data_IF_307520212025
#
_entry.id   IF_307520212025
#
_cell.length_a   1.000
_cell.length_b   1.000
_cell.length_c   1.000
_cell.angle_alpha   90.00
_cell.angle_beta   90.00
_cell.angle_gamma   90.00
#
_symmetry.space_group_name_H-M   'P 1'
#
loop_
_entity.id
_entity.type
_entity.pdbx_description
1 polymer ?
#
# COMPACT_ATOMS: atom_id res chain seq x y z
N UNK A 1 1.89 71.24 30.53
CA UNK A 1 0.31 72.47 29.93
C UNK A 1 -0.34 71.54 29.60
N UNK A 2 -1.38 71.20 30.04
CA UNK A 2 -2.93 71.64 29.83
C UNK A 2 -3.75 71.21 28.79
N UNK A 3 -4.62 70.72 28.70
CA UNK A 3 -5.83 70.09 29.58
C UNK A 3 -6.95 69.65 28.48
N UNK A 4 -7.77 69.10 28.95
CA UNK A 4 -8.78 69.00 29.50
C UNK A 4 -9.92 69.14 27.92
N UNK A 5 -10.97 68.26 27.91
CA UNK A 5 -11.88 67.28 28.43
C UNK A 5 -12.60 67.42 27.15
N UNK A 6 -14.03 66.65 27.25
CA UNK A 6 -15.11 66.64 28.17
C UNK A 6 -16.09 65.74 26.98
N UNK A 7 -16.75 64.86 28.03
CA UNK A 7 -18.36 63.97 28.30
C UNK A 7 -18.94 64.40 27.07
N UNK A 8 -20.15 63.63 26.25
CA UNK A 8 -21.02 63.36 25.90
C UNK A 8 -21.96 62.19 26.20
N UNK A 9 -23.43 62.32 26.75
CA UNK A 9 -23.90 60.73 27.41
C UNK A 9 -24.94 60.76 26.43
N UNK A 10 -25.68 59.25 26.86
CA UNK A 10 -25.92 58.38 26.11
C UNK A 10 -27.49 58.05 24.96
N UNK A 11 -27.16 58.13 23.95
CA UNK A 11 -28.70 57.63 23.38
C UNK A 11 -29.51 56.24 22.96
N UNK A 12 -30.31 56.08 23.73
CA UNK A 12 -31.23 55.42 23.66
C UNK A 12 -31.97 55.16 22.24
N UNK A 13 -31.20 53.88 21.78
CA UNK A 13 -32.48 53.17 20.66
C UNK A 13 -33.07 51.79 20.73
N UNK A 14 -34.13 52.05 20.33
CA UNK A 14 -35.55 50.67 20.39
C UNK A 14 -35.01 49.28 19.99
N UNK A 15 -35.28 48.06 20.49
CA UNK A 15 -34.88 47.38 19.94
C UNK A 15 -35.59 46.51 18.48
N UNK A 16 -35.18 46.53 17.41
CA UNK A 16 -35.65 45.96 16.21
C UNK A 16 -35.73 44.52 16.58
N UNK A 17 -37.45 44.02 16.42
CA UNK A 17 -37.79 42.37 16.04
C UNK A 17 -37.12 42.40 14.90
N UNK A 18 -36.03 41.39 15.36
CA UNK A 18 -35.57 40.70 13.82
C UNK A 18 -36.23 39.16 13.86
N UNK A 19 -37.24 38.57 13.10
CA UNK A 19 -37.56 37.12 12.97
C UNK A 19 -36.49 36.60 13.03
N UNK A 20 -36.31 34.67 13.67
CA UNK A 20 -35.11 34.44 13.36
C UNK A 20 -35.15 33.50 11.83
N UNK A 21 -34.27 33.61 11.14
CA UNK A 21 -34.22 33.09 9.91
C UNK A 21 -34.05 31.51 10.26
N UNK A 22 -35.04 30.62 9.73
CA UNK A 22 -35.26 29.17 9.50
C UNK A 22 -33.93 29.28 9.03
N UNK A 23 -32.89 28.59 9.69
CA UNK A 23 -31.31 27.90 8.66
C UNK A 23 -31.67 26.25 8.58
N UNK A 24 -31.84 26.30 6.78
CA UNK A 24 -32.38 24.62 5.91
C UNK A 24 -31.00 24.45 6.97
N UNK A 25 -31.12 22.82 7.80
CA UNK A 25 -30.91 21.50 8.13
C UNK A 25 -29.35 21.41 6.80
N UNK A 26 -27.94 21.63 7.10
CA UNK A 26 -27.06 20.95 6.19
C UNK A 26 -27.08 19.48 6.22
N UNK A 27 -26.92 18.70 5.60
CA UNK A 27 -27.12 17.58 4.81
C UNK A 27 -26.12 16.95 5.47
N UNK A 28 -26.83 16.06 6.66
CA UNK A 28 -25.63 15.19 7.52
C UNK A 28 -24.50 14.55 6.82
N UNK A 29 -23.31 14.46 6.76
CA UNK A 29 -21.98 13.83 6.49
C UNK A 29 -22.91 12.27 5.95
N UNK A 30 -22.89 11.81 5.01
CA UNK A 30 -22.94 10.44 4.49
C UNK A 30 -22.00 9.47 5.10
N UNK A 31 -22.73 8.65 6.09
CA UNK A 31 -21.67 7.59 7.15
C UNK A 31 -20.94 6.99 6.29
N UNK A 32 -19.76 7.15 6.26
CA UNK A 32 -18.31 6.25 5.33
C UNK A 32 -18.96 4.74 5.88
N UNK A 33 -19.71 4.04 5.21
CA UNK A 33 -19.21 2.30 5.81
C UNK A 33 -18.25 2.13 5.29
N UNK A 34 -17.06 2.14 5.72
CA UNK A 34 -15.90 1.40 6.28
C UNK A 34 -15.71 0.06 6.26
N UNK A 35 -15.88 -0.58 5.55
CA UNK A 35 -15.35 -1.72 5.47
C UNK A 35 -14.65 -2.19 6.15
N UNK A 36 -14.15 -3.36 7.38
CA UNK A 36 -12.81 -3.29 7.44
C UNK A 36 -11.98 -3.74 6.43
N UNK A 37 -10.65 -2.58 6.37
CA UNK A 37 -9.59 -3.25 5.96
C UNK A 37 -8.88 -4.75 6.51
N UNK A 38 -9.45 -5.89 6.20
CA UNK A 38 -8.45 -6.56 6.61
C UNK A 38 -7.18 -7.01 5.84
N UNK A 39 -6.30 -7.00 7.11
CA UNK A 39 -5.00 -7.11 6.44
C UNK A 39 -4.93 -8.27 5.00
N UNK A 40 -4.05 -7.69 4.30
CA UNK A 40 -3.35 -8.27 3.57
C UNK A 40 -2.27 -9.21 3.96
N UNK A 41 -2.60 -10.61 4.62
CA UNK A 41 -1.93 -11.64 5.19
C UNK A 41 -0.70 -11.81 3.97
N UNK A 42 0.21 -11.39 3.78
CA UNK A 42 1.31 -12.00 2.48
C UNK A 42 1.52 -13.14 2.18
N UNK A 43 0.99 -14.29 3.03
CA UNK A 43 0.68 -15.19 2.65
C UNK A 43 -0.01 -16.18 1.95
N UNK A 44 -0.96 -15.10 1.37
CA UNK A 44 -2.16 -16.09 0.76
C UNK A 44 -1.94 -15.61 -0.58
N UNK A 45 -1.09 -15.81 -1.30
CA UNK A 45 -0.60 -15.85 -2.69
C UNK A 45 -0.75 -17.35 -3.29
N UNK A 46 -0.99 -18.10 -2.34
CA UNK A 46 -1.11 -19.46 -2.92
C UNK A 46 -1.74 -19.72 -4.40
N UNK A 47 -1.62 -19.95 -5.74
CA UNK A 47 -2.36 -20.65 -6.61
C UNK A 47 -2.34 -21.59 -6.63
N UNK A 48 -3.17 -22.41 -5.47
CA UNK A 48 -3.17 -24.07 -4.94
C UNK A 48 -4.85 -23.93 -5.75
N UNK A 49 -4.74 -24.38 -6.86
CA UNK A 49 -6.04 -25.10 -7.86
C UNK A 49 -6.24 -26.83 -7.20
N UNK A 50 -6.76 -26.62 -6.09
CA UNK A 50 -7.62 -28.25 -5.82
C UNK A 50 -9.00 -28.15 -5.10
N UNK A 51 -9.89 -28.25 -5.94
CA UNK A 51 -11.28 -28.71 -5.74
C UNK A 51 -11.72 -28.76 -6.78
N UNK A 52 -12.28 -29.86 -7.30
CA UNK A 52 -13.04 -30.74 -8.13
C UNK A 52 -14.43 -30.23 -7.15
N UNK A 53 -15.14 -29.11 -7.39
CA UNK A 53 -16.41 -29.02 -6.78
C UNK A 53 -17.66 -28.77 -8.25
N UNK A 54 -18.62 -29.48 -8.09
CA UNK A 54 -19.77 -29.44 -9.06
C UNK A 54 -19.49 -28.17 -10.27
N UNK A 55 -18.94 -28.49 -11.11
CA UNK A 55 -18.90 -26.90 -12.64
C UNK A 55 -20.27 -26.46 -12.60
N UNK A 56 -21.10 -25.12 -11.90
CA UNK A 56 -21.62 -24.57 -12.35
C UNK A 56 -20.84 -24.16 -14.24
N UNK A 57 -21.96 -24.71 -14.86
CA UNK A 57 -21.33 -24.65 -16.26
C UNK A 57 -21.45 -22.82 -16.83
N UNK A 58 -22.23 -22.22 -16.09
CA UNK A 58 -23.21 -20.79 -16.55
C UNK A 58 -22.06 -19.65 -16.44
N UNK A 59 -20.74 -19.44 -15.84
CA UNK A 59 -20.16 -18.64 -14.91
C UNK A 59 -18.97 -19.25 -15.17
N UNK A 60 -17.91 -20.05 -15.76
CA UNK A 60 -16.94 -20.27 -15.48
C UNK A 60 -16.29 -20.39 -16.91
N UNK A 61 -15.60 -19.31 -17.18
CA UNK A 61 -15.15 -19.25 -18.04
C UNK A 61 -13.28 -19.98 -18.26
N UNK A 62 -13.73 -20.24 -19.04
CA UNK A 62 -12.02 -21.11 -18.85
C UNK A 62 -11.04 -20.48 -19.33
N UNK A 63 -10.15 -20.14 -18.53
CA UNK A 63 -8.87 -19.03 -18.63
C UNK A 63 -9.17 -17.51 -18.32
N UNK A 64 -10.67 -17.50 -17.84
CA UNK A 64 -11.04 -16.30 -16.89
C UNK A 64 -10.37 -15.81 -15.64
N UNK A 65 -10.73 -14.52 -15.56
CA UNK A 65 -10.04 -13.96 -14.10
C UNK A 65 -11.31 -14.67 -12.79
N UNK A 66 -10.77 -15.00 -11.85
CA UNK A 66 -11.39 -14.92 -10.77
C UNK A 66 -12.26 -13.93 -10.24
N UNK A 67 -13.81 -14.01 -10.13
CA UNK A 67 -14.42 -12.76 -9.79
C UNK A 67 -14.31 -11.88 -8.62
N UNK A 68 -13.63 -12.78 -7.35
CA UNK A 68 -13.34 -11.92 -6.30
C UNK A 68 -12.23 -11.10 -6.77
N UNK A 69 -11.13 -11.38 -7.48
CA UNK A 69 -10.39 -10.61 -8.47
C UNK A 69 -10.73 -9.19 -8.72
N UNK A 70 -11.36 -9.61 -9.66
CA UNK A 70 -12.38 -8.69 -10.53
C UNK A 70 -13.56 -7.82 -9.44
N UNK A 71 -14.23 -8.04 -8.79
CA UNK A 71 -14.53 -7.34 -7.39
C UNK A 71 -13.38 -6.25 -6.88
N UNK A 72 -12.80 -6.70 -6.56
CA UNK A 72 -11.54 -6.07 -5.65
C UNK A 72 -10.39 -4.98 -6.51
N UNK A 73 -10.85 -5.87 -7.87
CA UNK A 73 -9.88 -4.55 -8.38
C UNK A 73 -10.61 -3.59 -9.21
N UNK A 74 -12.22 -3.32 -8.90
CA UNK A 74 -13.54 -2.50 -9.25
C UNK A 74 -13.86 -1.66 -7.71
N UNK A 75 -12.92 -1.69 -7.09
CA UNK A 75 -13.11 -1.45 -5.54
C UNK A 75 -14.11 -1.46 -4.41
N UNK A 76 -14.92 -2.82 -4.77
CA UNK A 76 -15.64 -3.19 -4.06
C UNK A 76 -15.45 -3.84 -2.48
N UNK A 77 -14.16 -4.29 -2.34
CA UNK A 77 -13.65 -4.61 -0.76
C UNK A 77 -12.45 -5.29 -0.93
N UNK A 78 -11.75 -6.36 -0.05
CA UNK A 78 -10.89 -7.24 -0.24
C UNK A 78 -11.61 -8.53 -0.75
N UNK A 79 -10.08 -8.89 -1.73
CA UNK A 79 -10.78 -10.28 -2.10
C UNK A 79 -11.48 -11.20 -1.21
N UNK A 80 -11.26 -11.63 -0.14
CA UNK A 80 -12.02 -11.99 1.48
C UNK A 80 -13.21 -11.92 1.25
N UNK A 81 -13.91 -10.13 1.49
CA UNK A 81 -15.09 -9.62 1.65
C UNK A 81 -15.61 -10.21 0.25
N UNK A 82 -14.74 -9.75 -1.25
CA UNK A 82 -15.17 -10.20 -2.39
C UNK A 82 -16.09 -11.50 -2.42
N UNK A 83 -15.39 -12.64 -1.74
CA UNK A 83 -15.89 -14.11 -1.84
C UNK A 83 -16.84 -14.18 -0.68
N UNK A 84 -16.77 -13.63 0.48
CA UNK A 84 -18.29 -13.32 0.99
C UNK A 84 -19.71 -13.09 0.50
N UNK A 85 -19.54 -11.57 -0.18
CA UNK A 85 -20.43 -11.18 -1.29
C UNK A 85 -20.85 -12.43 -2.36
N UNK A 86 -20.21 -12.94 -2.87
CA UNK A 86 -19.98 -14.06 -3.43
C UNK A 86 -21.21 -15.28 -2.74
N UNK A 87 -20.10 -15.71 -1.81
CA UNK A 87 -21.24 -16.43 -1.00
C UNK A 87 -22.65 -16.14 -0.20
N UNK A 88 -22.79 -14.85 -0.17
CA UNK A 88 -24.34 -14.22 0.19
C UNK A 88 -25.11 -14.25 -1.15
N UNK A 89 -24.77 -14.49 -2.06
CA UNK A 89 -25.67 -14.25 -3.53
C UNK A 89 -25.49 -12.91 -4.08
N UNK A 90 -25.32 -12.25 -3.79
CA UNK A 90 -24.80 -10.45 -3.92
C UNK A 90 -24.53 -10.65 -4.81
N UNK A 91 -23.71 -10.88 -5.61
CA UNK A 91 -23.19 -10.92 -6.83
C UNK A 91 -23.89 -11.79 -8.54
N UNK A 92 -23.94 -10.55 -9.42
CA UNK A 92 -24.60 -11.42 -10.26
C UNK A 92 -23.34 -11.13 -11.35
N UNK A 93 -23.40 -12.32 -12.64
CA UNK A 93 -22.91 -12.02 -13.89
C UNK A 93 -23.78 -12.33 -14.96
N UNK A 94 -23.85 -11.65 -16.09
CA UNK A 94 -24.77 -11.44 -16.61
C UNK A 94 -26.23 -12.44 -16.44
N UNK A 95 -26.77 -11.65 -15.26
CA UNK A 95 -28.06 -11.39 -14.57
C UNK A 95 -28.13 -12.97 -13.77
N UNK A 96 -27.25 -13.44 -13.76
CA UNK A 96 -27.34 -14.72 -12.80
C UNK A 96 -26.79 -14.73 -11.56
N UNK A 97 -27.25 -15.23 -10.39
CA UNK A 97 -26.47 -14.77 -9.16
C UNK A 97 -25.50 -16.31 -8.71
N UNK A 98 -24.42 -15.77 -8.84
CA UNK A 98 -22.77 -16.31 -8.61
C UNK A 98 -22.83 -16.91 -7.15
N UNK A 99 -22.91 -17.71 -6.37
CA UNK A 99 -22.35 -18.51 -5.43
C UNK A 99 -21.16 -19.03 -4.78
N UNK A 100 -20.61 -19.73 -5.97
CA UNK A 100 -19.62 -20.25 -5.61
C UNK A 100 -18.53 -19.68 -5.98
N UNK A 101 -17.27 -19.95 -4.52
CA UNK A 101 -15.93 -19.54 -4.74
C UNK A 101 -15.37 -20.03 -6.17
N UNK A 102 -14.23 -19.26 -5.99
CA UNK A 102 -13.22 -19.60 -7.07
C UNK A 102 -13.90 -19.22 -8.50
N UNK A 103 -15.15 -19.08 -8.90
CA UNK A 103 -15.63 -18.38 -10.05
C UNK A 103 -15.10 -17.64 -11.12
N UNK A 104 -14.73 -18.07 -12.19
CA UNK A 104 -13.90 -17.45 -13.14
C UNK A 104 -14.99 -16.49 -14.12
N UNK A 105 -14.74 -15.62 -14.53
CA UNK A 105 -15.19 -15.04 -15.40
C UNK A 105 -14.32 -13.79 -16.45
N UNK A 106 -15.00 -13.50 -17.98
CA UNK A 106 -14.63 -12.56 -18.89
C UNK A 106 -15.12 -10.85 -18.20
N UNK A 107 -14.05 -10.55 -17.64
CA UNK A 107 -15.12 -8.61 -16.84
C UNK A 107 -15.17 -7.85 -18.35
N UNK A 108 -14.21 -8.05 -19.56
CA UNK A 108 -14.48 -7.36 -20.78
C UNK A 108 -16.04 -7.96 -21.77
N UNK A 109 -16.65 -8.63 -21.41
CA UNK A 109 -17.18 -9.62 -22.45
C UNK A 109 -18.71 -9.47 -21.45
N UNK A 110 -18.60 -9.70 -20.15
CA UNK A 110 -19.43 -10.09 -19.13
C UNK A 110 -20.03 -8.76 -18.38
N UNK A 111 -21.83 -8.56 -18.32
CA UNK A 111 -22.20 -8.03 -16.95
C UNK A 111 -22.04 -8.17 -15.74
N UNK A 112 -21.25 -7.37 -15.05
CA UNK A 112 -21.26 -8.06 -12.88
C UNK A 112 -22.02 -7.19 -13.08
N UNK A 113 -22.72 -7.37 -11.47
CA UNK A 113 -23.54 -6.50 -10.69
C UNK A 113 -23.03 -7.02 -9.72
N UNK A 114 -23.17 -6.19 -8.50
CA UNK A 114 -22.96 -6.46 -6.88
C UNK A 114 -24.49 -5.18 -6.31
N UNK A 115 -25.15 -6.19 -5.64
CA UNK A 115 -26.73 -5.62 -5.49
C UNK A 115 -26.86 -4.64 -6.30
N UNK A 116 -27.27 -5.02 -7.13
CA UNK A 116 -27.94 -4.74 -8.58
C UNK A 116 -27.46 -3.87 -9.55
N UNK A 117 -26.34 -3.04 -8.85
CA UNK A 117 -25.25 -2.08 -9.65
C UNK A 117 -24.52 -2.87 -10.45
N UNK A 118 -24.27 -2.21 -11.60
CA UNK A 118 -23.34 -2.69 -12.48
C UNK A 118 -22.12 -1.98 -11.84
N UNK A 119 -20.60 -2.57 -11.99
CA UNK A 119 -19.83 -3.06 -11.86
C UNK A 119 -19.12 -2.35 -13.01
N UNK A 120 -17.95 -1.40 -12.82
CA UNK A 120 -16.82 -0.82 -13.91
C UNK A 120 -16.03 -1.52 -14.56
N UNK A 121 -15.58 -2.36 -16.28
CA UNK A 121 -14.86 -3.33 -16.78
C UNK A 121 -13.58 -3.11 -16.24
N UNK A 122 -12.94 -1.52 -16.12
CA UNK A 122 -11.40 -1.66 -15.39
C UNK A 122 -12.29 -0.39 -15.06
N UNK A 123 -11.10 -0.10 -13.93
CA UNK A 123 -10.80 1.53 -13.43
C UNK A 123 -9.49 1.85 -13.99
N UNK A 124 -9.28 3.16 -14.50
CA UNK A 124 -8.44 3.76 -14.76
C UNK A 124 -6.56 3.63 -13.82
N UNK A 125 -5.95 2.86 -14.62
CA UNK A 125 -4.37 2.33 -13.50
C UNK A 125 -3.58 3.28 -13.46
N UNK A 126 -3.91 3.63 -11.74
CA UNK A 126 -2.87 4.38 -11.02
C UNK A 126 -1.59 3.72 -9.99
N UNK A 127 -0.50 4.49 -10.50
CA UNK A 127 0.79 3.65 -10.05
C UNK A 127 1.33 5.02 -8.89
N UNK A 128 1.70 4.80 -7.88
CA UNK A 128 2.28 5.59 -7.51
C UNK A 128 3.46 5.43 -6.36
N UNK A 129 4.22 6.36 -6.19
CA UNK A 129 5.54 6.60 -5.07
C UNK A 129 5.11 6.76 -3.72
N UNK A 130 5.49 6.15 -2.71
CA UNK A 130 5.22 6.87 -1.32
C UNK A 130 6.25 6.79 -0.90
N UNK A 131 7.23 8.19 0.13
CA UNK A 131 8.14 7.93 1.12
C UNK A 131 7.36 7.65 2.31
N UNK A 132 7.23 6.27 2.72
CA UNK A 132 6.72 6.31 3.93
C UNK A 132 7.85 6.69 5.09
N UNK A 133 7.28 7.53 6.20
CA UNK A 133 8.03 7.84 7.26
C UNK A 133 7.99 7.27 8.35
N UNK A 134 8.77 6.75 9.64
CA UNK A 134 8.66 6.26 10.74
C UNK A 134 7.61 6.54 11.21
N UNK A 135 6.82 5.29 12.16
CA UNK A 135 5.71 5.38 12.74
C UNK A 135 4.35 5.19 12.14
N UNK A 136 4.42 5.23 10.90
CA UNK A 136 3.70 5.13 10.09
C UNK A 136 3.68 3.41 9.78
N UNK A 137 2.14 2.52 10.15
CA UNK A 137 2.48 1.48 9.00
C UNK A 137 1.35 1.34 7.80
N UNK A 138 2.55 0.20 7.18
CA UNK A 138 2.64 -0.22 5.78
C UNK A 138 0.92 -1.18 5.43
N UNK A 139 0.06 -0.05 5.89
CA UNK A 139 -1.66 -1.13 6.06
C UNK A 139 -2.34 0.33 5.14
N UNK A 140 -3.88 -0.09 5.19
CA UNK A 140 -4.52 0.91 4.57
C UNK A 140 -5.43 1.01 5.64
N UNK A 141 -5.77 0.51 6.82
CA UNK A 141 -6.47 0.70 8.00
C UNK A 141 -5.57 0.06 9.15
N UNK A 142 -6.17 0.31 10.23
CA UNK A 142 -5.51 -0.01 11.65
C UNK A 142 -6.61 -0.08 12.55
N UNK A 143 -6.84 -0.88 13.28
CA UNK A 143 -7.64 -1.28 14.29
C UNK A 143 -7.93 -0.91 15.96
N UNK A 144 -6.48 -0.23 16.01
CA UNK A 144 -5.82 0.46 17.34
C UNK A 144 -5.87 1.78 16.86
N UNK A 145 -6.01 2.23 15.75
CA UNK A 145 -6.11 4.11 15.42
C UNK A 145 -4.31 4.36 15.37
N UNK A 146 -3.94 3.50 15.26
CA UNK A 146 -2.32 3.95 14.97
C UNK A 146 -2.41 4.87 13.24
N UNK A 147 -1.19 5.57 13.36
CA UNK A 147 -1.12 6.50 11.45
C UNK A 147 -0.86 4.92 10.60
N UNK A 148 -1.41 5.22 9.53
CA UNK A 148 -1.41 4.06 8.58
C UNK A 148 -1.02 5.12 7.41
N UNK A 149 -0.69 4.20 5.68
CA UNK A 149 -0.24 4.88 4.86
C UNK A 149 -2.03 5.14 4.18
N UNK A 150 -2.48 5.12 4.43
CA UNK A 150 -4.10 5.48 4.04
C UNK A 150 -4.06 7.24 4.44
N UNK A 151 -3.60 7.41 5.77
CA UNK A 151 -3.46 8.37 6.16
C UNK A 151 -2.71 9.91 5.30
N UNK A 152 -1.62 9.36 4.12
CA UNK A 152 -0.44 10.05 3.68
C UNK A 152 -1.17 10.03 2.53
N UNK A 153 -2.32 9.50 1.74
CA UNK A 153 -2.57 9.39 0.38
C UNK A 153 -3.75 10.19 0.11
N UNK A 154 -3.94 10.80 1.21
CA UNK A 154 -5.29 12.14 1.12
C UNK A 154 -6.65 11.12 0.38
N UNK A 155 -7.70 11.66 -0.52
CA UNK A 155 -8.31 11.19 -1.11
C UNK A 155 -8.07 11.22 -2.40
N UNK A 156 -7.64 9.54 -2.71
CA UNK A 156 -7.47 9.15 -4.18
C UNK A 156 -8.76 8.04 -4.07
N UNK A 157 -9.30 8.43 -4.91
CA UNK A 157 -10.62 7.62 -5.27
C UNK A 157 -10.87 6.19 -5.05
N UNK A 158 -9.43 5.17 -6.18
CA UNK A 158 -9.11 4.41 -5.93
C UNK A 158 -8.75 3.69 -4.87
N UNK A 159 -8.99 2.14 -5.22
CA UNK A 159 -8.10 1.43 -4.35
C UNK A 159 -6.93 0.76 -4.52
N UNK A 160 -5.81 1.28 -3.70
CA UNK A 160 -4.65 0.92 -3.89
C UNK A 160 -3.92 -0.01 -3.09
N UNK A 161 -2.96 -0.96 -3.68
CA UNK A 161 -2.45 -2.07 -3.18
C UNK A 161 -1.34 -1.31 -2.96
N UNK A 162 0.04 -1.92 -1.95
CA UNK A 162 0.94 -1.66 -1.64
C UNK A 162 1.81 -2.69 -2.19
N UNK A 163 2.84 -2.33 -2.66
CA UNK A 163 4.08 -3.60 -2.96
C UNK A 163 5.24 -3.61 -1.86
N UNK A 164 5.03 -4.69 -1.85
CA UNK A 164 5.89 -5.22 -0.10
C UNK A 164 5.30 -4.19 0.88
N UNK A 165 6.18 -4.53 1.88
CA UNK A 165 6.25 -3.77 3.39
C UNK A 165 6.73 -3.44 3.89
N UNK A 166 7.45 -2.28 4.54
CA UNK A 166 8.39 -2.00 5.56
C UNK A 166 7.81 -1.68 6.97
N UNK A 167 8.69 -1.84 7.88
CA UNK A 167 8.82 -1.64 9.15
C UNK A 167 7.91 -0.68 9.52
N UNK A 168 7.02 -0.81 10.76
CA UNK A 168 6.90 0.15 11.85
C UNK A 168 7.96 1.60 11.50
N UNK A 169 9.48 1.39 12.11
CA UNK A 169 10.30 1.74 12.54
C UNK A 169 11.23 1.98 11.50
N UNK A 170 10.64 1.65 9.23
CA UNK A 170 11.37 1.78 8.54
C UNK A 170 10.77 2.93 7.77
N UNK A 171 11.90 3.52 7.04
CA UNK A 171 11.49 4.31 6.47
C UNK A 171 11.71 4.08 4.55
N UNK A 172 10.94 5.10 3.56
CA UNK A 172 11.19 5.08 2.33
C UNK A 172 10.42 4.27 1.42
N UNK A 173 10.92 4.07 0.09
CA UNK A 173 10.40 4.01 -1.29
C UNK A 173 8.86 2.72 -0.82
N UNK A 174 7.91 3.03 -0.85
CA UNK A 174 6.37 2.03 -1.11
C UNK A 174 6.13 2.36 -2.71
N UNK A 175 5.44 1.61 -3.19
CA UNK A 175 4.71 1.43 -4.61
C UNK A 175 3.62 1.31 -4.32
N UNK A 176 2.49 2.21 -4.59
CA UNK A 176 0.97 2.26 -4.57
C UNK A 176 0.44 2.02 -5.78
N UNK A 177 -0.63 1.17 -6.06
CA UNK A 177 -1.11 0.99 -7.53
C UNK A 177 -2.54 0.39 -7.34
N UNK A 178 -3.13 0.09 -8.36
CA UNK A 178 -4.35 -0.83 -8.45
C UNK A 178 -4.36 -1.90 -9.90
N UNK A 179 -3.39 -1.88 -10.24
CA UNK A 179 -2.62 -3.39 -10.74
C UNK A 179 -2.19 -4.56 -9.86
N UNK A 180 -3.46 -5.18 -9.63
CA UNK A 180 -2.71 -6.58 -9.01
C UNK A 180 -2.19 -7.37 -9.41
N UNK A 181 -1.39 -7.85 -11.05
CA UNK A 181 -1.00 -8.93 -11.34
C UNK A 181 0.37 -8.11 -11.18
N UNK A 182 0.83 -6.72 -11.65
CA UNK A 182 1.88 -6.04 -11.74
C UNK A 182 2.35 -6.41 -10.22
N UNK A 183 1.48 -5.84 -9.06
CA UNK A 183 1.99 -5.71 -7.24
C UNK A 183 2.19 -7.02 -6.82
N UNK A 184 1.35 -8.42 -7.38
CA UNK A 184 2.11 -9.36 -7.26
C UNK A 184 2.74 -9.70 -7.73
N UNK A 185 3.34 -9.48 -8.86
CA UNK A 185 4.89 -9.87 -9.50
C UNK A 185 5.92 -8.90 -8.74
N UNK A 186 5.53 -7.83 -8.18
CA UNK A 186 7.12 -6.84 -7.91
C UNK A 186 7.16 -7.10 -6.56
N UNK A 187 6.08 -7.74 -6.03
CA UNK A 187 6.10 -8.37 -4.15
C UNK A 187 6.94 -9.88 -4.04
N UNK A 188 6.04 -10.81 -5.46
CA UNK A 188 6.34 -12.03 -4.66
C UNK A 188 8.15 -12.82 -5.04
N UNK A 189 8.72 -12.65 -4.28
CA UNK A 189 10.09 -13.43 -4.43
C UNK A 189 10.62 -13.91 -5.08
N UNK A 190 9.50 -15.20 -5.62
CA UNK A 190 10.36 -15.91 -7.19
C UNK A 190 10.26 -15.29 -8.36
N UNK A 191 10.18 -13.40 -8.15
CA UNK A 191 10.40 -12.91 -10.03
C UNK A 191 11.69 -12.18 -9.17
N UNK A 192 12.00 -12.29 -8.39
CA UNK A 192 13.82 -11.72 -8.31
C UNK A 192 14.02 -9.71 -8.12
N UNK A 193 12.77 -9.30 -7.52
CA UNK A 193 12.90 -8.29 -7.80
C UNK A 193 13.71 -7.11 -6.80
N UNK A 194 14.60 -6.91 -7.04
CA UNK A 194 15.75 -6.24 -6.03
C UNK A 194 15.58 -4.67 -5.54
N UNK A 195 15.55 -5.07 -4.26
CA UNK A 195 15.07 -3.98 -2.79
C UNK A 195 15.93 -3.29 -2.32
N UNK A 196 16.89 -1.96 -2.73
CA UNK A 196 17.66 -1.45 -2.26
C UNK A 196 17.61 -0.52 -0.75
N UNK A 197 18.62 -0.65 0.08
CA UNK A 197 18.40 0.02 1.35
C UNK A 197 19.73 0.70 1.83
N UNK A 198 19.54 2.03 2.66
CA UNK A 198 20.42 2.76 3.19
C UNK A 198 20.50 2.36 4.65
N UNK A 199 21.41 2.19 5.06
CA UNK A 199 20.94 1.74 6.53
C UNK A 199 22.02 2.39 7.41
N UNK A 200 21.79 3.13 8.52
CA UNK A 200 23.09 3.56 9.07
C UNK A 200 22.95 2.29 10.54
N UNK A 201 24.54 2.03 10.24
CA UNK A 201 24.79 0.84 11.56
C UNK A 201 25.97 1.27 12.48
N UNK A 202 25.49 1.05 13.13
CA UNK A 202 26.68 0.92 14.51
C UNK A 202 28.22 0.61 14.26
N UNK A 203 29.38 0.71 14.98
CA UNK A 203 30.75 -0.16 14.60
C UNK A 203 31.33 0.66 13.67
N UNK A 204 32.70 0.44 13.50
CA UNK A 204 33.56 0.63 12.36
C UNK A 204 33.53 -0.76 11.72
N UNK A 205 33.09 -0.43 10.21
CA UNK A 205 32.61 -1.44 8.92
C UNK A 205 34.20 -2.17 8.80
N UNK A 206 34.05 -3.57 8.96
CA UNK A 206 35.82 -3.88 8.33
C UNK A 206 35.41 -4.28 6.53
N UNK A 207 36.47 -4.27 5.89
CA UNK A 207 36.56 -4.26 4.50
C UNK A 207 36.24 -5.36 3.99
N UNK A 208 36.18 -6.43 4.73
CA UNK A 208 35.59 -7.69 3.87
C UNK A 208 33.61 -8.25 4.83
N UNK A 209 33.11 -7.28 5.35
CA UNK A 209 32.08 -7.40 5.47
C UNK A 209 31.26 -7.93 4.44
N UNK A 210 31.24 -6.62 3.39
CA UNK A 210 30.46 -7.24 1.71
C UNK A 210 30.73 -8.52 1.69
N UNK A 211 31.77 -9.24 1.40
CA UNK A 211 32.22 -10.44 0.95
C UNK A 211 31.41 -11.27 1.72
N UNK A 212 31.32 -11.29 3.16
CA UNK A 212 30.54 -11.73 4.34
C UNK A 212 29.09 -11.63 3.89
N UNK A 213 28.59 -10.55 3.91
CA UNK A 213 26.74 -10.33 3.75
C UNK A 213 26.35 -11.03 2.41
N UNK A 214 27.68 -10.91 1.02
CA UNK A 214 26.88 -11.59 -0.16
C UNK A 214 27.12 -12.99 0.01
N UNK A 215 28.51 -13.37 0.46
CA UNK A 215 28.34 -15.13 0.66
C UNK A 215 27.44 -15.96 1.29
N UNK A 216 26.66 -14.95 2.43
CA UNK A 216 25.42 -15.75 3.35
C UNK A 216 25.69 -15.30 4.29
N UNK A 217 24.45 -15.01 5.36
CA UNK A 217 24.82 -14.91 6.76
C UNK A 217 23.35 -16.10 7.04
N UNK A 218 23.74 -16.78 8.17
CA UNK A 218 22.73 -17.69 8.68
C UNK A 218 22.32 -16.91 9.44
N UNK A 219 20.68 -17.25 9.62
CA UNK A 219 20.01 -16.35 10.42
C UNK A 219 18.66 -17.45 10.84
N UNK A 220 18.09 -17.35 11.86
CA UNK A 220 17.25 -18.25 12.45
C UNK A 220 16.50 -19.19 11.38
N UNK A 221 15.83 -18.06 10.42
CA UNK A 221 15.35 -18.88 9.37
C UNK A 221 15.58 -18.97 7.72
N UNK A 222 17.02 -19.69 8.10
CA UNK A 222 17.91 -20.17 7.27
C UNK A 222 19.42 -18.89 6.69
N UNK A 223 19.77 -19.23 5.51
CA UNK A 223 21.10 -18.40 4.92
C UNK A 223 20.12 -17.40 4.56
N UNK A 224 20.99 -15.87 4.49
CA UNK A 224 20.43 -14.85 3.99
C UNK A 224 21.57 -14.45 3.23
N UNK A 225 21.53 -14.05 1.95
CA UNK A 225 22.65 -13.40 1.08
C UNK A 225 22.11 -11.78 0.37
N UNK A 226 23.12 -11.39 0.24
CA UNK A 226 22.86 -9.53 -0.25
C UNK A 226 23.23 -9.92 -1.86
N UNK A 227 22.86 -9.23 -2.57
CA UNK A 227 22.61 -9.42 -4.26
C UNK A 227 24.10 -7.92 -4.26
N UNK A 228 24.27 -7.38 -3.46
CA UNK A 228 25.32 -6.25 -3.54
C UNK A 228 25.08 -5.63 -1.99
N UNK A 229 26.88 -4.86 -1.90
CA UNK A 229 26.67 -4.22 -0.34
C UNK A 229 27.96 -2.92 -1.18
N UNK A 230 27.87 -2.04 -0.35
CA UNK A 230 29.16 -0.80 -0.12
C UNK A 230 28.67 -0.36 0.84
N UNK A 231 29.68 0.37 1.47
CA UNK A 231 30.01 1.49 2.29
C UNK A 231 30.03 2.65 1.53
N UNK A 232 28.66 3.84 1.83
CA UNK A 232 28.74 4.50 1.62
C UNK A 232 29.62 5.94 1.72
N UNK A 233 29.73 5.87 3.67
CA UNK A 233 30.05 6.84 4.21
C UNK A 233 30.58 6.12 5.56
N UNK A 234 32.01 6.66 5.91
CA UNK A 234 32.33 6.15 7.06
C UNK A 234 32.00 7.77 8.57
N UNK A 235 31.28 7.18 9.64
CA UNK A 235 31.05 8.47 9.91
C UNK A 235 31.61 8.12 11.38
N UNK A 236 33.39 7.89 11.66
CA UNK A 236 33.53 7.35 13.31
C UNK A 236 32.92 6.00 14.07
N UNK A 237 32.64 6.32 14.66
CA UNK A 237 31.98 4.75 15.10
C UNK A 237 30.44 4.41 14.61
N UNK A 238 30.59 4.86 13.49
CA UNK A 238 29.36 4.96 12.64
C UNK A 238 29.52 4.56 11.38
N UNK A 239 29.25 3.66 10.43
CA UNK A 239 29.19 3.95 8.65
C UNK A 239 27.48 3.79 8.17
N UNK A 240 27.84 4.79 7.30
CA UNK A 240 25.92 4.20 6.16
C UNK A 240 26.86 3.73 5.33
N UNK A 241 25.84 2.67 5.02
CA UNK A 241 25.92 1.44 3.59
C UNK A 241 24.97 1.41 2.91
N UNK A 242 25.14 0.69 1.88
CA UNK A 242 23.76 0.12 0.87
C UNK A 242 23.98 -0.87 1.02
N UNK A 243 22.73 -1.64 0.73
CA UNK A 243 22.45 -3.24 0.56
C UNK A 243 21.47 -3.20 -0.18
N UNK A 244 21.68 -4.28 -1.50
CA UNK A 244 20.46 -4.66 -2.59
C UNK A 244 20.08 -6.19 -1.85
N UNK A 245 19.08 -6.45 -1.75
CA UNK A 245 18.37 -8.04 -1.82
C UNK A 245 17.09 -7.94 -2.77
N UNK A 246 16.82 -9.23 -2.93
CA UNK A 246 15.55 -9.77 -3.76
C UNK A 246 14.57 -10.30 -3.38
N UNK A 247 15.28 -11.22 -1.87
CA UNK A 247 13.94 -11.17 -1.09
C UNK A 247 13.16 -10.45 -0.06
N UNK A 248 12.49 -11.05 0.90
CA UNK A 248 11.46 -10.35 1.50
C UNK A 248 11.09 -10.28 3.03
N UNK A 249 12.27 -11.66 2.97
CA UNK A 249 12.18 -12.13 5.09
C UNK A 249 11.68 -10.96 5.77
N UNK A 250 11.35 -10.93 7.12
CA UNK A 250 10.60 -10.29 8.43
C UNK A 250 12.28 -9.73 8.53
N UNK A 251 12.31 -8.75 8.49
CA UNK A 251 13.43 -7.50 9.26
C UNK A 251 14.69 -8.11 8.49
N UNK A 252 15.12 -8.70 7.20
CA UNK A 252 16.01 -9.56 6.82
C UNK A 252 17.14 -8.54 6.81
N UNK A 253 17.21 -7.11 6.43
CA UNK A 253 18.12 -6.65 6.67
C UNK A 253 18.86 -6.09 7.80
N UNK A 254 18.09 -5.92 8.61
CA UNK A 254 18.26 -5.55 10.40
C UNK A 254 19.21 -6.53 10.81
N UNK A 255 18.66 -7.72 10.62
CA UNK A 255 18.77 -9.06 11.16
C UNK A 255 20.19 -9.49 10.67
N UNK A 256 20.59 -9.24 9.26
CA UNK A 256 21.71 -9.81 9.13
C UNK A 256 22.86 -8.75 9.50
N UNK A 257 22.63 -7.61 9.31
CA UNK A 257 23.40 -6.47 9.73
C UNK A 257 24.21 -6.94 11.12
N UNK A 258 22.94 -7.11 11.92
CA UNK A 258 22.65 -7.77 13.41
C UNK A 258 23.64 -8.62 13.94
N UNK A 259 23.67 -9.51 12.81
CA UNK A 259 24.35 -11.14 12.80
C UNK A 259 26.00 -10.94 12.33
N UNK A 260 25.83 -10.30 11.75
CA UNK A 260 27.54 -9.66 11.19
C UNK A 260 28.22 -8.87 12.01
N UNK A 261 27.33 -8.02 13.46
CA UNK A 261 27.75 -7.53 13.99
C UNK A 261 27.68 -5.38 14.12
N UNK A 262 27.18 -5.45 13.26
CA UNK A 262 26.82 -4.39 12.99
C UNK A 262 25.29 -3.91 12.91
N UNK A 263 24.28 -3.73 14.29
CA UNK A 263 22.90 -3.27 14.34
C UNK A 263 22.77 -2.04 13.22
N UNK A 264 21.88 -1.86 13.11
CA UNK A 264 20.67 -0.98 12.24
C UNK A 264 20.30 -0.13 13.07
N UNK A 265 20.90 1.52 13.36
CA UNK A 265 19.89 2.47 13.97
C UNK A 265 18.89 3.27 12.90
N UNK A 266 19.30 3.42 11.90
CA UNK A 266 18.24 4.00 11.15
C UNK A 266 18.29 2.75 9.41
N UNK A 267 16.95 2.56 8.96
CA UNK A 267 17.39 2.12 7.33
C UNK A 267 15.94 3.05 6.84
N UNK A 268 16.09 2.93 5.12
CA UNK A 268 15.52 3.71 4.11
C UNK A 268 15.60 2.97 3.14
N UNK A 269 14.44 2.35 2.41
CA UNK A 269 14.46 1.63 1.65
C UNK A 269 14.55 2.92 -0.07
N UNK A 270 15.35 2.74 -0.78
CA UNK A 270 15.70 4.03 -1.43
C UNK A 270 15.27 3.58 -3.06
N UNK A 271 15.43 2.47 -3.17
CA UNK A 271 14.72 1.35 -4.71
C UNK A 271 13.84 0.05 -4.23
N UNK A 272 13.06 0.23 -5.24
CA UNK A 272 12.56 -1.31 -5.79
C UNK A 272 12.35 -1.02 -7.09
N UNK A 273 12.96 -2.43 -7.45
CA UNK A 273 13.46 -2.89 -8.63
C UNK A 273 14.05 -0.89 -9.80
N UNK A 274 13.66 -0.68 -10.63
CA UNK A 274 14.46 0.60 -11.34
C UNK A 274 13.57 1.37 -10.33
N UNK A 275 12.45 1.83 -10.11
CA UNK A 275 11.81 2.60 -9.22
C UNK A 275 13.05 3.39 -8.15
N UNK A 276 13.47 4.56 -8.45
CA UNK A 276 14.65 5.43 -7.25
C UNK A 276 13.42 6.12 -6.07
N UNK A 277 13.33 6.41 -5.30
CA UNK A 277 13.16 7.55 -3.95
C UNK A 277 13.19 8.35 -4.29
N UNK A 278 14.28 9.08 -5.23
CA UNK A 278 15.11 10.12 -5.47
C UNK A 278 14.91 11.30 -4.19
N UNK A 279 13.93 12.39 -4.63
CA UNK A 279 13.89 14.00 -4.17
C UNK A 279 12.41 13.76 -3.08
N UNK A 280 12.21 12.49 -3.46
CA UNK A 280 10.60 12.11 -2.76
C UNK A 280 10.86 12.80 -1.34
N UNK A 281 9.82 13.83 -0.36
CA UNK A 281 10.02 14.09 0.79
C UNK A 281 9.36 13.04 1.57
N UNK A 282 9.36 13.22 2.90
CA UNK A 282 8.63 11.90 3.86
C UNK A 282 7.49 12.50 3.92
N UNK A 283 6.41 11.20 3.93
CA UNK A 283 4.82 11.35 4.19
C UNK A 283 4.44 11.74 2.59
N UNK A 284 5.40 12.14 1.57
CA UNK A 284 4.40 12.99 0.09
C UNK A 284 4.89 11.34 -0.71
N UNK A 285 3.79 11.53 -1.80
CA UNK A 285 3.27 10.70 -2.95
C UNK A 285 3.60 11.78 -4.29
N UNK A 286 4.09 11.06 -5.04
CA UNK A 286 3.95 11.36 -6.78
C UNK A 286 3.45 10.27 -7.80
N UNK A 287 2.70 10.26 -8.84
CA UNK A 287 2.46 9.25 -9.90
C UNK A 287 3.90 8.71 -10.49
N UNK A 288 3.84 7.76 -10.95
CA UNK A 288 4.84 7.10 -11.62
C UNK A 288 4.58 7.69 -13.13
N UNK A 289 5.97 7.81 -14.02
CA UNK A 289 5.79 8.66 -15.35
C UNK A 289 5.42 7.21 -15.96
N UNK A 290 4.81 7.28 -17.02
CA UNK A 290 4.70 6.14 -17.88
C UNK A 290 6.28 5.22 -18.06
N UNK A 291 7.44 6.05 -18.05
CA UNK A 291 8.67 5.20 -18.40
C UNK A 291 8.70 4.59 -17.22
N UNK A 292 8.61 4.98 -16.14
CA UNK A 292 9.08 3.74 -15.18
C UNK A 292 8.20 3.18 -14.80
N UNK A 293 6.72 2.96 -15.22
CA UNK A 293 5.80 2.06 -15.38
C UNK A 293 5.95 0.99 -16.22
N UNK A 294 7.04 1.34 -17.51
CA UNK A 294 6.88 0.15 -18.79
C UNK A 294 8.29 0.00 -17.93
N UNK A 295 9.04 0.00 -17.15
CA UNK A 295 10.17 0.05 -16.66
C UNK A 295 9.91 -1.28 -15.51
N UNK A 296 9.03 -1.06 -14.84
CA UNK A 296 8.09 -1.82 -13.94
C UNK A 296 7.54 -3.09 -14.21
N UNK A 297 7.09 -2.90 -15.22
CA UNK A 297 6.43 -4.38 -16.74
C UNK A 297 7.52 -5.32 -17.08
N UNK A 298 8.60 -4.63 -17.47
CA UNK A 298 9.90 -5.06 -18.21
C UNK A 298 10.82 -5.53 -17.19
N UNK A 299 10.71 -5.43 -15.84
CA UNK A 299 11.20 -6.13 -14.70
C UNK A 299 11.17 -7.21 -14.17
N UNK A 300 9.41 -7.15 -14.58
CA UNK A 300 8.74 -8.79 -14.19
C UNK A 300 8.32 -9.85 -15.54
N UNK A 301 8.91 -9.04 -16.41
CA UNK A 301 8.79 -9.82 -17.76
C UNK A 301 7.08 -10.37 -18.07
N UNK A 302 6.24 -8.73 -18.19
CA UNK A 302 5.27 -8.61 -18.90
C UNK A 302 5.19 -7.43 -19.59
#
# INVERSE_FOLDING_TARGET
MSAAGSAGGPGRGRPGSGRPSRARPEPAPAERVGAPADDIDDDDWGDEDEGEGQRDSLVDVPGGVRLQKVLAAAGIGSRRHCEELIGEGRVEVDGEVVRRYGARVDPQHQVIRVDGRRIPASEDLVYMALNKPVGVLTSMSDSRGRPTMADLLGDVGERLYHVGRLDYDTEGLILLMNDGELAHRLSHPRFGVPKTYLAEVSGAVPRDLGRQLMGGIELEDGVASADKFRVVERLGSRALVEITLHEGRKHIVKRMLAAAGHPVTRLVRTHVGPISLGSLRPGSTRQLSVKEVGDLYAAVGL
#
